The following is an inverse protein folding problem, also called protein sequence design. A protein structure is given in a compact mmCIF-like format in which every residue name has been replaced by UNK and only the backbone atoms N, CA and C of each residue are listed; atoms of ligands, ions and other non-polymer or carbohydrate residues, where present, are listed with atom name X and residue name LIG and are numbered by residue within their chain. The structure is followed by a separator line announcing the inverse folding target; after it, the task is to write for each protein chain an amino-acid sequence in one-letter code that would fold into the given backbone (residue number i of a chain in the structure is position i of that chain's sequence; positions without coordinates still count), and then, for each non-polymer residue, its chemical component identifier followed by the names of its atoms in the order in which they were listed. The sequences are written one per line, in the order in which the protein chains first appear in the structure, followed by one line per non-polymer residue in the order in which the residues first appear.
data_IF_153079484977
#
_entry.id   IF_153079484977
#
_cell.length_a   1.000
_cell.length_b   1.000
_cell.length_c   1.000
_cell.angle_alpha   90.00
_cell.angle_beta   90.00
_cell.angle_gamma   90.00
#
_symmetry.space_group_name_H-M   'P 1'
#
loop_
_entity.id
_entity.type
_entity.pdbx_description
1 polymer ?
#
# COMPACT_ATOMS: atom_id res chain seq x y z
N UNK A 1 -3.91 21.14 -17.53
CA UNK A 1 -4.50 20.95 -16.26
C UNK A 1 -4.82 19.35 -15.70
N UNK A 2 -4.30 18.80 -14.30
CA UNK A 2 -4.06 17.62 -14.21
C UNK A 2 -5.46 16.61 -14.43
N UNK A 3 -5.14 15.52 -14.37
CA UNK A 3 -6.54 14.56 -13.77
C UNK A 3 -6.77 14.02 -12.29
N UNK A 4 -8.12 14.56 -11.74
CA UNK A 4 -8.33 13.85 -10.59
C UNK A 4 -8.28 12.89 -10.17
N UNK A 5 -8.35 11.74 -10.71
CA UNK A 5 -8.32 10.45 -10.31
C UNK A 5 -7.88 9.44 -11.78
N UNK A 6 -6.58 9.13 -11.96
CA UNK A 6 -6.09 8.32 -13.25
C UNK A 6 -6.64 6.99 -12.98
N UNK A 7 -6.73 6.49 -14.24
CA UNK A 7 -7.16 5.15 -14.25
C UNK A 7 -6.24 4.37 -15.58
N UNK A 8 -6.67 3.03 -15.88
CA UNK A 8 -6.07 2.56 -16.87
C UNK A 8 -6.85 2.99 -18.20
N UNK A 9 -7.60 3.92 -18.52
CA UNK A 9 -8.31 4.49 -19.55
C UNK A 9 -7.42 6.36 -19.94
N UNK A 10 -7.30 6.26 -18.58
CA UNK A 10 -6.65 7.89 -19.05
C UNK A 10 -5.99 8.09 -20.17
N UNK A 11 -6.08 8.74 -20.88
CA UNK A 11 -4.92 8.87 -21.96
C UNK A 11 -3.47 9.84 -21.78
N UNK A 12 -2.72 8.99 -22.58
CA UNK A 12 -1.55 10.07 -21.99
C UNK A 12 -1.10 9.71 -20.65
N UNK A 13 -1.31 9.01 -19.85
CA UNK A 13 -0.83 8.52 -18.25
C UNK A 13 0.50 9.27 -18.17
N UNK A 14 1.15 8.67 -19.08
CA UNK A 14 2.91 9.26 -17.84
C UNK A 14 2.96 10.67 -18.26
N UNK A 15 2.19 11.32 -19.15
CA UNK A 15 2.47 12.85 -19.30
C UNK A 15 1.44 13.41 -18.31
N UNK A 16 -0.07 12.79 -18.11
CA UNK A 16 -0.99 13.48 -16.86
C UNK A 16 -0.69 12.90 -15.72
N UNK A 17 0.15 11.97 -15.27
CA UNK A 17 0.95 11.49 -13.97
C UNK A 17 2.21 13.29 -13.47
N UNK A 18 3.28 12.79 -14.24
CA UNK A 18 3.70 14.26 -14.66
C UNK A 18 3.44 15.47 -14.20
N UNK A 19 2.27 15.95 -14.53
CA UNK A 19 1.28 17.17 -14.47
C UNK A 19 0.82 16.93 -13.27
N UNK A 20 0.02 15.90 -12.75
CA UNK A 20 -0.03 15.52 -11.51
C UNK A 20 0.88 15.81 -9.57
N UNK A 21 2.00 15.31 -10.23
CA UNK A 21 3.14 15.23 -9.09
C UNK A 21 3.95 16.35 -9.15
N UNK A 22 3.09 16.90 -9.81
CA UNK A 22 4.22 18.78 -9.85
C UNK A 22 3.38 19.69 -8.97
N UNK A 23 3.74 19.31 -7.92
CA UNK A 23 3.06 20.27 -6.80
C UNK A 23 4.10 21.53 -6.11
N UNK A 24 3.97 22.63 -5.91
CA UNK A 24 4.55 24.07 -5.79
C UNK A 24 5.33 23.19 -4.33
N UNK A 25 5.96 24.46 -3.99
CA UNK A 25 6.68 24.52 -2.63
C UNK A 25 6.32 25.36 -1.70
N UNK A 26 4.95 25.67 -1.82
CA UNK A 26 3.99 26.48 -1.11
C UNK A 26 3.42 25.65 0.32
N UNK A 27 3.37 26.17 1.45
CA UNK A 27 2.81 25.50 2.33
C UNK A 27 3.52 25.82 3.36
N UNK A 28 3.50 25.13 4.41
CA UNK A 28 3.66 25.03 6.43
C UNK A 28 4.33 23.93 6.38
N UNK A 29 5.56 23.48 6.67
CA UNK A 29 6.41 22.19 7.36
C UNK A 29 5.46 21.78 8.34
N UNK A 30 4.60 21.48 8.49
CA UNK A 30 3.41 20.67 9.56
C UNK A 30 3.29 19.65 8.27
N UNK A 31 4.51 18.65 8.22
CA UNK A 31 4.30 17.32 7.49
C UNK A 31 3.30 16.13 8.22
N UNK A 32 2.23 16.06 7.65
CA UNK A 32 1.30 15.25 8.06
C UNK A 32 0.77 13.51 6.83
N UNK A 33 1.54 13.30 6.26
CA UNK A 33 1.45 12.12 5.23
C UNK A 33 0.85 10.92 5.77
N UNK A 34 0.45 10.67 6.95
CA UNK A 34 -0.44 9.76 7.11
C UNK A 34 -2.14 10.49 7.70
N UNK A 35 -1.96 11.06 8.21
CA UNK A 35 -3.06 12.17 7.99
C UNK A 35 -3.76 12.37 6.71
N UNK A 36 -3.31 12.40 5.48
CA UNK A 36 -3.09 12.67 4.09
C UNK A 36 -3.71 11.68 3.79
N UNK A 37 -2.89 10.83 3.19
CA UNK A 37 -3.36 9.16 3.03
C UNK A 37 -4.88 8.80 3.64
N UNK A 38 -4.54 9.27 5.05
CA UNK A 38 -6.16 8.88 5.79
C UNK A 38 -7.48 9.45 5.34
N UNK A 39 -7.24 10.74 5.19
CA UNK A 39 -8.16 12.13 4.73
C UNK A 39 -8.92 11.46 3.37
N UNK A 40 -7.72 11.05 2.51
CA UNK A 40 -7.71 10.92 1.12
C UNK A 40 -8.90 9.98 0.74
N UNK A 41 -8.55 9.09 1.44
CA UNK A 41 -9.04 7.34 1.81
C UNK A 41 -10.78 7.66 1.91
N UNK A 42 -10.90 8.36 3.35
CA UNK A 42 -11.90 8.61 4.00
C UNK A 42 -13.01 9.94 3.29
N UNK A 43 -12.23 10.52 2.37
CA UNK A 43 -13.40 11.59 1.68
C UNK A 43 -13.81 11.05 0.85
N UNK A 44 -15.60 11.67 1.04
CA UNK A 44 -16.59 11.77 0.16
C UNK A 44 -16.89 12.53 -1.00
N UNK A 45 -15.92 12.80 -1.80
CA UNK A 45 -15.43 13.42 -2.84
C UNK A 45 -14.78 12.17 -3.77
N UNK A 46 -13.48 11.84 -3.09
CA UNK A 46 -12.91 10.68 -3.34
C UNK A 46 -13.75 9.24 -3.83
N UNK A 47 -14.52 9.68 -2.02
CA UNK A 47 -15.46 7.92 -2.88
C UNK A 47 -16.52 8.11 -3.73
N UNK A 48 -16.90 9.09 -4.46
CA UNK A 48 -17.67 9.36 -5.45
C UNK A 48 -17.43 9.51 -6.63
N UNK A 49 -16.17 9.51 -6.95
CA UNK A 49 -15.21 9.29 -7.73
C UNK A 49 -14.57 8.21 -8.07
N UNK A 50 -14.68 7.04 -7.26
CA UNK A 50 -14.42 5.46 -7.02
C UNK A 50 -12.99 5.78 -6.92
N UNK A 51 -12.10 6.29 -6.51
CA UNK A 51 -10.98 6.26 -6.30
C UNK A 51 -10.48 5.49 -5.58
N UNK A 52 -10.86 4.65 -4.53
CA UNK A 52 -10.56 3.08 -4.09
C UNK A 52 -11.41 2.27 -4.59
N UNK A 53 -10.75 1.48 -6.06
CA UNK A 53 -11.48 0.34 -6.47
C UNK A 53 -11.35 -1.16 -5.18
N UNK A 54 -12.74 -1.69 -4.30
CA UNK A 54 -13.17 -2.74 -3.21
C UNK A 54 -12.22 -3.62 -3.69
N UNK A 55 -12.05 -4.46 -4.94
CA UNK A 55 -11.02 -5.50 -4.74
C UNK A 55 -10.04 -5.57 -5.63
N UNK A 56 -9.52 -4.26 -5.54
CA UNK A 56 -7.96 -3.69 -5.83
C UNK A 56 -7.20 -3.90 -4.12
N UNK A 57 -5.74 -4.71 -4.60
CA UNK A 57 -4.70 -3.96 -3.61
C UNK A 57 -4.63 -2.66 -3.57
N UNK A 58 -4.23 -2.13 -2.24
CA UNK A 58 -4.14 -0.58 -2.11
C UNK A 58 -2.84 -0.45 -1.67
N UNK A 59 -1.64 -0.40 -2.57
CA UNK A 59 -1.02 0.53 -2.37
C UNK A 59 -0.62 2.00 -2.23
N UNK A 60 0.09 2.17 -0.93
CA UNK A 60 0.60 3.55 -0.64
C UNK A 60 2.13 3.75 -0.52
N UNK A 61 2.31 4.81 -1.33
CA UNK A 61 3.57 4.66 -1.68
C UNK A 61 3.79 6.57 -1.28
N UNK A 62 4.63 6.62 0.07
CA UNK A 62 4.87 7.81 0.61
C UNK A 62 6.04 8.55 0.23
N UNK A 63 6.50 9.53 -0.30
CA UNK A 63 7.63 10.22 -0.54
C UNK A 63 7.60 11.36 -0.10
N UNK A 64 8.71 11.52 0.74
CA UNK A 64 8.81 12.62 1.69
C UNK A 64 10.17 12.61 2.26
N UNK A 65 11.02 13.97 2.36
CA UNK A 65 12.02 14.56 2.94
C UNK A 65 12.12 15.25 4.35
N UNK A 66 10.92 14.66 5.07
CA UNK A 66 10.62 14.70 6.29
C UNK A 66 9.66 13.54 6.91
N UNK A 67 9.56 14.02 8.60
CA UNK A 67 9.10 13.12 8.92
C UNK A 67 7.24 13.43 9.58
N UNK A 68 6.90 12.74 9.60
CA UNK A 68 5.35 12.30 10.12
C UNK A 68 4.70 13.15 11.65
N UNK A 69 4.37 14.29 11.52
CA UNK A 69 3.85 14.48 13.25
C UNK A 69 2.09 14.24 13.00
N UNK A 70 1.39 13.75 12.15
CA UNK A 70 0.36 13.77 12.37
C UNK A 70 -0.58 13.53 13.97
N UNK A 71 -1.17 14.63 14.19
CA UNK A 71 -1.39 14.72 15.55
C UNK A 71 -3.27 15.01 15.05
N UNK A 72 -3.79 14.91 16.60
CA UNK A 72 -5.42 15.52 16.80
C UNK A 72 -5.45 17.00 16.40
N UNK A 73 -4.40 17.55 16.62
CA UNK A 73 -4.52 19.28 16.57
C UNK A 73 -3.63 19.66 15.07
N UNK A 74 -4.41 20.72 14.79
CA UNK A 74 -3.85 21.91 13.90
C UNK A 74 -2.84 22.75 14.03
N UNK A 75 -2.29 22.55 15.44
CA UNK A 75 -1.18 23.36 15.43
C UNK A 75 0.39 22.44 14.90
N UNK A 76 0.98 23.01 14.53
CA UNK A 76 2.75 23.01 14.12
C UNK A 76 3.17 22.48 15.23
N UNK A 77 3.59 20.78 15.76
CA UNK A 77 4.34 20.30 16.78
C UNK A 77 5.42 19.05 16.41
N UNK A 78 6.53 18.92 15.80
CA UNK A 78 7.41 18.25 15.61
C UNK A 78 7.83 17.29 17.06
N UNK A 79 7.32 16.97 17.62
CA UNK A 79 7.70 16.21 18.79
C UNK A 79 7.03 15.11 18.75
N UNK A 80 8.40 14.01 19.13
CA UNK A 80 7.81 12.37 19.78
C UNK A 80 7.09 12.57 20.51
N UNK A 81 7.36 13.42 21.58
CA UNK A 81 6.89 13.79 22.90
C UNK A 81 5.26 14.44 23.01
N UNK A 82 4.95 14.29 21.86
CA UNK A 82 3.87 15.22 21.93
C UNK A 82 2.53 14.45 22.04
N UNK A 83 1.82 14.64 23.36
CA UNK A 83 0.18 13.71 23.81
C UNK A 83 -1.03 13.99 22.61
N UNK A 84 -0.55 14.25 21.87
CA UNK A 84 -1.95 14.49 20.87
C UNK A 84 -1.29 13.81 19.24
N UNK A 85 0.30 13.56 19.25
CA UNK A 85 0.72 12.56 18.42
C UNK A 85 0.01 10.94 17.90
N UNK A 86 -0.98 11.17 16.34
CA UNK A 86 -1.23 9.63 16.52
C UNK A 86 -0.33 8.53 16.61
N UNK A 87 -0.58 7.49 17.18
CA UNK A 87 0.51 6.35 16.60
C UNK A 87 0.74 5.61 15.29
N UNK A 88 1.78 5.15 14.75
CA UNK A 88 1.24 4.79 13.53
C UNK A 88 0.55 2.96 13.81
N UNK A 89 1.14 2.30 14.73
CA UNK A 89 -0.19 1.52 15.00
C UNK A 89 -1.82 2.17 14.73
N UNK A 90 -2.30 2.92 15.09
CA UNK A 90 -3.49 3.82 14.73
C UNK A 90 -3.65 3.76 13.09
N UNK A 91 -2.60 3.85 12.22
CA UNK A 91 -2.83 4.17 11.05
C UNK A 91 -3.28 2.54 10.41
N UNK A 92 -2.05 1.75 10.87
CA UNK A 92 -2.20 0.11 10.50
C UNK A 92 -3.69 -0.42 10.61
N UNK A 93 -4.45 0.39 12.08
CA UNK A 93 -5.22 -0.25 12.27
C UNK A 93 -6.60 0.35 11.75
N UNK A 94 -6.50 1.76 11.57
CA UNK A 94 -7.28 2.13 10.19
C UNK A 94 -7.18 1.44 9.19
N UNK A 95 -5.87 1.46 8.09
CA UNK A 95 -5.81 0.50 6.72
C UNK A 95 -6.60 -0.87 7.03
N UNK A 96 -6.74 -1.81 8.16
CA UNK A 96 -7.27 -2.85 8.52
C UNK A 96 -8.43 -3.28 7.94
N UNK A 97 -8.98 -2.04 9.01
CA UNK A 97 -10.60 -1.36 8.83
C UNK A 97 -11.14 -1.16 7.46
N UNK A 98 -10.15 -0.36 7.39
CA UNK A 98 -10.85 0.37 5.88
C UNK A 98 -10.70 -0.85 4.75
N UNK A 99 -10.12 -1.79 4.48
CA UNK A 99 -9.70 -2.74 3.73
C UNK A 99 -10.17 -4.23 4.21
N UNK A 100 -10.82 -4.43 5.04
CA UNK A 100 -10.91 -5.95 6.01
C UNK A 100 -9.59 -6.47 6.29
N UNK A 101 -9.25 -5.78 5.72
CA UNK A 101 -7.17 -6.70 6.03
C UNK A 101 -7.03 -7.03 7.84
N UNK A 102 -6.08 -7.86 8.07
CA UNK A 102 -6.17 -8.67 8.98
C UNK A 102 -4.20 -8.74 9.07
N UNK A 103 -3.40 -9.18 10.02
CA UNK A 103 -2.22 -8.91 9.84
C UNK A 103 -1.75 -10.01 8.99
N UNK A 104 -2.11 -10.98 8.68
CA UNK A 104 -1.80 -11.98 7.74
C UNK A 104 -2.62 -12.03 6.68
N UNK A 105 -3.52 -11.27 6.38
CA UNK A 105 -3.94 -10.91 4.81
C UNK A 105 -4.63 -9.63 4.61
N UNK A 106 -3.76 -8.53 4.86
CA UNK A 106 -3.65 -7.09 4.05
C UNK A 106 -4.01 -7.28 2.79
N UNK A 107 -4.73 -6.29 2.37
CA UNK A 107 -5.27 -6.36 1.26
C UNK A 107 -4.70 -4.56 0.72
N UNK A 108 -3.51 -4.69 1.34
CA UNK A 108 -2.84 -3.21 1.56
C UNK A 108 -1.33 -3.44 1.73
N UNK A 109 -0.43 -2.41 1.36
CA UNK A 109 1.05 -2.03 1.95
C UNK A 109 1.08 -0.32 2.02
N UNK A 110 1.78 -0.36 2.74
CA UNK A 110 2.69 1.41 2.59
C UNK A 110 4.29 1.43 2.65
N UNK A 111 4.28 1.53 1.17
CA UNK A 111 5.69 1.76 1.03
C UNK A 111 6.31 3.28 1.21
N UNK A 112 7.70 3.36 1.92
CA UNK A 112 8.32 4.67 1.61
C UNK A 112 9.26 5.17 0.59
N UNK A 113 9.75 6.74 0.45
CA UNK A 113 11.01 6.76 -0.46
C UNK A 113 11.15 7.95 0.58
N UNK A 114 12.40 8.16 1.62
CA UNK A 114 12.40 9.00 2.37
C UNK A 114 13.77 8.88 2.58
N UNK A 115 14.22 9.46 3.80
CA UNK A 115 15.73 10.01 4.61
C UNK A 115 15.76 8.53 5.50
N UNK A 116 16.40 7.82 5.21
CA UNK A 116 16.58 6.97 5.95
C UNK A 116 17.66 6.29 7.42
N UNK A 117 18.54 7.51 6.83
CA UNK A 117 19.76 7.42 7.85
C UNK A 117 20.44 9.12 7.94
N UNK A 118 21.41 8.76 8.55
CA UNK A 118 22.30 10.29 8.96
C UNK A 118 22.94 10.77 7.66
N UNK A 119 23.60 9.61 7.17
CA UNK A 119 24.62 9.41 5.56
C UNK A 119 23.67 10.44 4.72
N UNK A 120 22.45 9.76 4.32
CA UNK A 120 21.30 10.61 3.71
C UNK A 120 21.19 12.35 4.10
N UNK A 121 20.58 12.23 5.41
CA UNK A 121 20.46 13.49 6.48
C UNK A 121 21.70 14.41 5.86
N UNK A 122 23.14 14.39 6.27
CA UNK A 122 23.72 15.20 5.92
C UNK A 122 23.86 15.31 4.59
N UNK A 123 23.72 14.54 3.55
CA UNK A 123 23.72 14.83 2.34
C UNK A 123 23.03 16.15 1.82
N UNK A 124 21.31 15.30 1.99
CA UNK A 124 20.52 16.05 1.50
C UNK A 124 20.67 17.56 2.10
N UNK A 125 21.00 18.32 3.77
CA UNK A 125 20.92 19.14 4.00
C UNK A 125 21.76 20.20 3.85
N UNK A 126 22.89 19.35 3.00
CA UNK A 126 24.04 20.64 2.39
C UNK A 126 23.64 21.65 1.68
N UNK A 127 22.24 21.72 1.27
CA UNK A 127 21.26 22.86 0.25
C UNK A 127 20.07 23.07 1.17
N UNK A 128 19.67 22.70 1.71
CA UNK A 128 18.54 23.23 2.58
C UNK A 128 18.61 21.92 3.92
N UNK A 129 18.61 22.83 5.33
CA UNK A 129 18.50 22.14 6.70
C UNK A 129 17.17 22.25 6.92
N UNK A 130 16.75 21.30 7.74
CA UNK A 130 15.74 21.39 9.04
C UNK A 130 14.58 19.72 8.51
N UNK A 131 15.56 18.93 7.29
CA UNK A 131 14.70 17.71 7.24
C UNK A 131 15.10 16.67 8.02
N UNK A 132 14.39 15.51 8.27
CA UNK A 132 14.11 14.77 9.41
C UNK A 132 14.34 13.26 8.85
N UNK A 133 15.31 12.13 9.22
CA UNK A 133 15.13 10.70 8.99
C UNK A 133 13.27 10.65 9.39
N UNK A 134 12.91 9.52 8.51
CA UNK A 134 11.30 9.51 8.83
C UNK A 134 11.16 8.10 9.31
N UNK A 135 11.71 8.11 10.77
CA UNK A 135 11.42 6.85 11.46
C UNK A 135 10.07 6.63 11.61
N UNK A 136 9.12 6.92 11.73
CA UNK A 136 7.33 6.74 11.56
C UNK A 136 7.06 6.21 10.53
N UNK A 137 7.41 6.60 8.87
CA UNK A 137 7.48 5.92 7.96
C UNK A 137 8.06 4.54 7.69
N UNK A 138 9.63 4.25 8.72
CA UNK A 138 9.86 3.12 8.37
C UNK A 138 9.37 2.08 9.10
N UNK A 139 8.81 2.29 10.53
CA UNK A 139 7.60 1.98 10.92
C UNK A 139 6.18 1.26 10.45
N UNK A 140 6.18 2.23 9.79
CA UNK A 140 4.45 2.08 9.08
C UNK A 140 4.69 0.66 7.68
N UNK A 141 5.72 1.19 7.40
CA UNK A 141 6.29 0.22 5.92
C UNK A 141 6.44 -1.01 6.51
N UNK A 142 7.42 -1.24 7.68
CA UNK A 142 7.93 -2.77 8.34
C UNK A 142 6.40 -3.51 9.08
N UNK A 143 5.43 -2.64 9.39
CA UNK A 143 4.00 -3.24 10.13
C UNK A 143 3.10 -3.54 8.97
N UNK A 144 3.74 -3.02 7.46
CA UNK A 144 2.32 -3.44 6.47
C UNK A 144 3.12 -3.73 5.61
N UNK A 145 4.22 -4.79 5.64
CA UNK A 145 5.27 -5.44 4.62
C UNK A 145 5.29 -4.88 3.38
N UNK A 146 5.60 -3.25 3.51
CA UNK A 146 5.84 -2.44 2.06
C UNK A 146 7.30 -2.18 1.89
N UNK A 147 7.86 -1.57 1.25
CA UNK A 147 8.78 -1.38 0.84
C UNK A 147 9.89 0.02 1.26
N UNK A 148 11.03 -0.08 2.16
CA UNK A 148 11.47 1.38 2.56
C UNK A 148 12.43 1.45 1.36
N UNK A 149 12.47 2.71 0.52
CA UNK A 149 13.68 3.00 -0.11
C UNK A 149 14.41 4.74 0.38
N UNK A 150 15.48 5.04 0.25
CA UNK A 150 16.29 6.00 0.14
C UNK A 150 15.92 7.44 -0.52
N UNK A 151 15.77 8.42 -0.20
CA UNK A 151 16.09 9.82 -1.00
C UNK A 151 17.20 9.97 -2.07
N UNK A 152 18.09 9.63 -1.06
CA UNK A 152 19.75 9.49 -2.09
C UNK A 152 19.84 8.49 -2.44
N UNK A 153 19.47 7.61 -2.98
CA UNK A 153 19.62 6.49 -3.50
C UNK A 153 18.76 6.49 -4.94
N UNK A 154 19.04 5.42 -5.96
CA UNK A 154 18.56 5.46 -7.15
C UNK A 154 16.83 4.95 -7.07
N UNK A 155 16.16 6.38 -7.48
CA UNK A 155 14.70 6.48 -7.25
C UNK A 155 14.04 4.94 -8.32
N UNK A 156 14.38 4.68 -9.10
CA UNK A 156 14.01 3.98 -10.26
C UNK A 156 13.81 2.41 -9.85
N UNK A 157 14.74 1.99 -9.07
CA UNK A 157 15.38 0.76 -8.85
C UNK A 157 14.40 0.82 -7.37
N UNK A 158 14.48 1.34 -7.22
CA UNK A 158 13.40 1.37 -5.33
C UNK A 158 12.02 1.24 -6.19
N UNK A 159 11.26 2.13 -7.03
CA UNK A 159 10.37 1.81 -7.35
C UNK A 159 9.78 0.68 -8.06
N UNK A 160 10.80 0.04 -8.69
CA UNK A 160 10.82 -1.58 -9.17
C UNK A 160 10.36 -2.08 -8.25
N UNK A 161 11.33 -2.36 -7.21
CA UNK A 161 10.92 -2.99 -5.82
C UNK A 161 9.37 -3.01 -5.13
N UNK A 162 9.18 -1.63 -5.16
CA UNK A 162 7.98 -1.50 -4.88
C UNK A 162 6.74 -2.14 -5.85
N UNK A 163 6.72 -2.36 -7.20
CA UNK A 163 6.29 -2.79 -7.94
C UNK A 163 6.21 -4.36 -7.85
N UNK A 164 7.12 -4.69 -7.74
CA UNK A 164 7.28 -6.18 -7.36
C UNK A 164 6.83 -6.93 -5.93
N UNK A 165 6.89 -6.00 -5.21
CA UNK A 165 6.43 -6.15 -4.06
C UNK A 165 5.19 -6.16 -3.79
N UNK A 166 4.05 -5.00 -4.75
CA UNK A 166 2.56 -4.80 -5.09
C UNK A 166 2.11 -6.24 -5.82
N UNK A 167 3.11 -6.42 -6.89
CA UNK A 167 2.38 -7.86 -7.23
C UNK A 167 2.35 -8.86 -6.62
N UNK A 168 3.72 -9.14 -6.00
CA UNK A 168 3.70 -10.43 -4.76
C UNK A 168 2.52 -10.10 -3.61
N UNK A 169 1.80 -9.04 -3.47
CA UNK A 169 1.18 -8.99 -2.17
C UNK A 169 -0.25 -9.05 -2.84
N UNK A 170 -0.22 -8.80 -4.08
CA UNK A 170 -1.46 -8.54 -4.73
C UNK A 170 -1.79 -10.49 -4.90
N UNK A 171 -0.66 -11.09 -5.15
CA UNK A 171 -1.02 -12.29 -5.54
C UNK A 171 -1.83 -13.14 -4.86
N UNK A 172 -1.93 -12.72 -3.62
CA UNK A 172 -2.24 -13.32 -1.85
C UNK A 172 -4.02 -13.38 -1.79
N UNK A 173 -4.76 -14.26 -1.71
CA UNK A 173 -6.22 -13.68 -1.92
C UNK A 173 -6.84 -14.54 -0.78
N UNK A 174 -7.37 -14.22 0.22
CA UNK A 174 -7.88 -13.76 1.47
C UNK A 174 -9.36 -15.12 1.22
N UNK A 175 -9.64 -16.50 1.78
CA UNK A 175 -10.96 -17.10 1.54
C UNK A 175 -11.76 -16.32 2.84
N UNK A 176 -12.76 -16.12 2.31
CA UNK A 176 -14.15 -16.49 3.55
C UNK A 176 -14.46 -17.07 4.29
N UNK A 177 -14.09 -18.35 4.02
CA UNK A 177 -14.54 -19.32 4.73
C UNK A 177 -13.55 -20.78 5.43
N UNK A 178 -13.64 -21.48 5.95
CA UNK A 178 -12.56 -22.70 6.07
C UNK A 178 -12.69 -23.61 4.92
N UNK A 179 -11.92 -23.97 3.39
CA UNK A 179 -12.36 -24.57 2.50
C UNK A 179 -11.97 -26.41 2.94
N UNK A 180 -12.85 -27.44 2.42
CA UNK A 180 -12.21 -28.14 2.17
C UNK A 180 -11.44 -28.05 0.81
N UNK A 181 -10.15 -28.71 1.42
CA UNK A 181 -8.76 -28.69 0.36
C UNK A 181 -8.87 -29.28 -0.55
N UNK A 182 -9.66 -30.53 -0.72
CA UNK A 182 -9.46 -30.85 -1.90
C UNK A 182 -10.51 -30.45 -3.10
N UNK A 183 -11.26 -29.60 -3.05
CA UNK A 183 -12.49 -28.87 -3.37
C UNK A 183 -11.90 -27.44 -3.91
N UNK A 184 -10.99 -27.07 -3.51
CA UNK A 184 -10.23 -25.43 -4.16
C UNK A 184 -10.40 -25.81 -5.51
N UNK A 185 -10.85 -24.50 -6.45
CA UNK A 185 -10.76 -24.98 -7.75
C UNK A 185 -10.63 -23.50 -7.62
N UNK A 186 -9.74 -23.13 -8.53
CA UNK A 186 -9.03 -21.74 -8.89
C UNK A 186 -9.13 -21.95 -10.41
N UNK A 187 -9.66 -20.63 -10.99
CA UNK A 187 -9.71 -20.05 -12.24
C UNK A 187 -9.04 -18.81 -12.51
N UNK A 188 -8.27 -18.39 -13.84
CA UNK A 188 -7.95 -17.08 -13.85
C UNK A 188 -8.65 -17.54 -15.06
N UNK A 189 -9.39 -16.10 -15.36
CA UNK A 189 -9.41 -15.68 -16.82
C UNK A 189 -10.46 -16.99 -17.25
N UNK A 190 -11.28 -17.31 -16.34
CA UNK A 190 -12.15 -19.09 -16.60
C UNK A 190 -10.99 -20.01 -16.71
N UNK A 191 -10.06 -20.39 -17.34
CA UNK A 191 -8.60 -20.94 -17.35
C UNK A 191 -8.65 -21.80 -15.84
N UNK A 192 -8.55 -23.11 -15.36
CA UNK A 192 -8.12 -23.42 -14.34
C UNK A 192 -6.44 -23.50 -14.33
N UNK A 193 -6.03 -23.22 -12.76
CA UNK A 193 -4.68 -22.86 -12.69
C UNK A 193 -4.83 -24.17 -11.62
N UNK A 194 -3.49 -25.06 -11.69
CA UNK A 194 -3.38 -25.79 -10.77
C UNK A 194 -2.57 -25.73 -9.27
N UNK A 195 -3.02 -26.52 -8.35
CA UNK A 195 -2.41 -26.43 -7.15
C UNK A 195 -0.66 -26.35 -7.32
N UNK A 196 0.42 -25.49 -7.82
CA UNK A 196 1.90 -26.04 -7.91
C UNK A 196 2.37 -24.81 -6.90
N UNK A 197 3.22 -25.09 -6.04
CA UNK A 197 4.28 -24.30 -5.43
C UNK A 197 5.08 -23.73 -6.11
N UNK A 198 5.32 -23.87 -7.72
CA UNK A 198 6.44 -22.98 -8.40
C UNK A 198 6.00 -22.15 -9.32
N UNK A 199 4.64 -22.80 -10.14
CA UNK A 199 3.77 -22.36 -11.08
C UNK A 199 2.37 -22.57 -11.02
N UNK A 200 1.77 -21.83 -10.45
CA UNK A 200 0.34 -22.52 -10.17
C UNK A 200 -0.20 -21.46 -8.64
N UNK A 201 -0.72 -22.17 -7.62
CA UNK A 201 -1.00 -21.66 -6.37
C UNK A 201 -0.63 -22.93 -5.37
N UNK A 202 -0.97 -22.23 -3.87
CA UNK A 202 -0.80 -23.10 -2.11
C UNK A 202 -1.90 -22.19 -2.07
N UNK A 203 -2.60 -23.05 -1.07
CA UNK A 203 -3.34 -22.73 0.25
C UNK A 203 -2.43 -22.70 1.42
N UNK A 204 -2.57 -21.70 2.22
CA UNK A 204 -2.20 -21.95 3.85
C UNK A 204 -3.36 -21.37 4.45
N UNK A 205 -3.69 -22.76 5.24
CA UNK A 205 -4.53 -23.15 5.96
C UNK A 205 -4.41 -21.94 7.79
N UNK A 206 -3.17 -21.72 7.52
CA UNK A 206 -2.72 -20.78 8.98
C UNK A 206 -4.56 -19.59 9.34
N UNK A 207 -4.26 -18.81 7.92
CA UNK A 207 -4.58 -17.38 8.14
C UNK A 207 -6.03 -17.31 6.52
N UNK A 208 -6.47 -18.97 5.96
CA UNK A 208 -7.23 -19.28 4.76
C UNK A 208 -6.72 -18.57 3.43
N UNK A 209 -5.35 -18.53 3.30
CA UNK A 209 -4.89 -17.50 1.82
C UNK A 209 -4.91 -18.40 1.06
N UNK A 210 -4.86 -17.98 -0.39
CA UNK A 210 -4.42 -18.74 -1.60
C UNK A 210 -3.23 -18.15 -2.19
N UNK A 211 -2.17 -17.89 -2.80
CA UNK A 211 -1.02 -17.83 -2.77
C UNK A 211 -0.81 -18.04 -4.44
N UNK A 212 -0.60 -17.05 -4.63
CA UNK A 212 -0.26 -17.38 -6.64
C UNK A 212 0.97 -17.40 -7.25
N UNK A 213 2.17 -18.03 -7.78
CA UNK A 213 3.60 -18.18 -8.46
C UNK A 213 3.53 -18.28 -9.47
N UNK A 214 4.75 -17.88 -9.56
CA UNK A 214 5.17 -17.73 -11.17
C UNK A 214 4.63 -17.18 -12.37
N UNK A 215 4.16 -17.85 -13.34
CA UNK A 215 3.62 -17.25 -14.47
C UNK A 215 1.77 -17.19 -14.22
N UNK A 216 1.89 -18.15 -12.92
CA UNK A 216 0.24 -18.13 -13.04
C UNK A 216 -0.04 -16.69 -12.01
N UNK A 217 0.35 -16.05 -11.15
CA UNK A 217 0.78 -14.51 -11.02
C UNK A 217 -0.39 -14.05 -11.90
N UNK A 218 -1.70 -13.74 -11.27
CA UNK A 218 -3.04 -12.90 -11.99
C UNK A 218 -2.43 -11.69 -12.77
N UNK A 219 -2.42 -11.61 -14.16
CA UNK A 219 -2.22 -9.92 -14.50
C UNK A 219 -3.24 -8.75 -13.93
N UNK A 220 -3.10 -7.61 -14.02
CA UNK A 220 -3.87 -6.57 -13.81
C UNK A 220 -5.36 -6.63 -15.05
N UNK A 221 -6.53 -6.80 -13.96
CA UNK A 221 -7.38 -7.04 -14.92
C UNK A 221 -8.06 -8.23 -14.64
N UNK A 222 -7.33 -9.38 -14.29
CA UNK A 222 -8.17 -10.44 -14.54
C UNK A 222 -9.05 -11.06 -13.73
N UNK A 223 -9.84 -11.88 -14.16
CA UNK A 223 -10.77 -12.26 -13.38
C UNK A 223 -10.74 -13.66 -12.61
N UNK A 224 -10.57 -13.24 -11.13
CA UNK A 224 -9.89 -14.92 -10.25
C UNK A 224 -11.29 -15.48 -9.40
N UNK A 225 -11.48 -16.24 -9.99
CA UNK A 225 -12.71 -17.29 -9.25
C UNK A 225 -12.17 -18.45 -8.56
N UNK A 226 -12.13 -18.42 -7.02
CA UNK A 226 -11.72 -19.56 -5.88
C UNK A 226 -13.28 -19.89 -5.90
N UNK A 227 -13.47 -21.37 -6.27
CA UNK A 227 -15.48 -22.07 -5.62
C UNK A 227 -14.31 -23.31 -4.67
N UNK A 228 -14.84 -23.49 -3.59
CA UNK A 228 -14.81 -24.79 -2.91
C UNK A 228 -15.85 -24.74 -1.99
N UNK A 229 -15.57 -26.20 -1.08
CA UNK A 229 -17.27 -26.96 -0.52
C UNK A 229 -16.49 -26.16 1.11
N UNK A 230 -16.93 -25.53 1.82
CA UNK A 230 -16.72 -25.03 2.98
C UNK A 230 -16.79 -26.07 4.12
N UNK A 231 -15.77 -26.15 5.04
CA UNK A 231 -16.10 -27.58 5.93
C UNK A 231 -16.96 -27.52 7.02
N UNK A 232 -17.77 -26.08 7.10
CA UNK A 232 -19.06 -26.37 8.09
C UNK A 232 -19.88 -25.73 7.56
N UNK A 233 -21.01 -25.58 7.66
CA UNK A 233 -22.44 -24.64 7.19
C UNK A 233 -22.68 -23.99 7.53
N UNK A 234 -23.10 -22.33 6.86
CA UNK A 234 -23.45 -21.51 7.38
C UNK A 234 -24.68 -21.15 8.27
N UNK A 235 -24.96 -20.98 9.83
CA UNK A 235 -26.08 -21.07 10.27
C UNK A 235 -26.90 -19.61 10.02
#
# INVERSE_FOLDING_TARGET
SGVYVMDKNTPNLSSVFQTNIKVGTNGNGDERAFESFKQTLGDSFNISKNFRRPDAFLAIIIVSDEEDFSSSTDQFNESYSNSKLYTVQSYVNFLDTYTGGTANGRNYSVSNISIQDQTCLDQLNTSFTGRKIATRYAQLTSLTKGVQGSLCSDFGNTLTLISDSIVTLSSVFKLTREPIPETIVVTVNGSVVPEDASNGWTYDSSNLTITFHGSAVPGANATIKINFDPKTIKI
#
